data_IF_925004382851
#
_entry.id   IF_925004382851
#
_cell.length_a   1.000
_cell.length_b   1.000
_cell.length_c   1.000
_cell.angle_alpha   90.00
_cell.angle_beta   90.00
_cell.angle_gamma   90.00
#
_symmetry.space_group_name_H-M   'P 1'
#
loop_
_entity.id
_entity.type
_entity.pdbx_description
1 polymer ?
#
# COMPACT_ATOMS: atom_id res chain seq x y z
N UNK A 1 19.84 -76.39 39.40
CA UNK A 1 18.95 -76.65 40.16
C UNK A 1 19.03 -74.58 40.56
N UNK A 2 17.16 -74.45 39.95
CA UNK A 2 16.59 -73.81 40.97
C UNK A 2 16.58 -72.82 42.01
N UNK A 3 16.01 -71.71 42.21
CA UNK A 3 14.56 -71.02 42.25
C UNK A 3 15.07 -69.81 42.48
N UNK A 4 14.50 -68.55 41.37
CA UNK A 4 13.27 -68.47 41.55
C UNK A 4 13.25 -66.65 42.83
N UNK A 5 13.24 -65.80 41.96
CA UNK A 5 11.81 -64.73 42.27
C UNK A 5 12.31 -63.67 43.54
N UNK A 6 11.73 -62.72 43.71
CA UNK A 6 10.97 -61.31 44.22
C UNK A 6 11.98 -59.92 43.58
N UNK A 7 11.02 -59.54 43.03
CA UNK A 7 10.95 -57.92 43.19
C UNK A 7 10.64 -56.67 44.01
N UNK A 8 10.98 -56.12 44.19
CA UNK A 8 10.65 -54.81 44.73
C UNK A 8 10.86 -53.56 43.81
N UNK A 9 9.64 -52.42 43.37
CA UNK A 9 10.11 -51.64 42.92
C UNK A 9 10.41 -50.39 43.58
N UNK A 10 11.32 -49.58 43.06
CA UNK A 10 11.13 -48.42 43.59
C UNK A 10 11.67 -47.24 41.68
N UNK A 11 10.52 -46.46 41.37
CA UNK A 11 10.29 -45.85 40.22
C UNK A 11 10.95 -44.18 40.82
N UNK A 12 11.66 -44.10 39.80
CA UNK A 12 12.67 -42.41 40.01
C UNK A 12 12.18 -41.74 38.76
N UNK A 13 11.38 -41.42 37.99
CA UNK A 13 11.24 -40.69 36.85
C UNK A 13 11.74 -39.24 37.14
N UNK A 14 12.60 -38.98 37.15
CA UNK A 14 13.30 -37.64 37.06
C UNK A 14 13.51 -37.12 35.87
N UNK A 15 12.37 -36.56 35.08
CA UNK A 15 12.08 -35.87 33.88
C UNK A 15 12.67 -34.62 34.15
N UNK A 16 13.39 -33.98 33.10
CA UNK A 16 14.13 -32.37 33.42
C UNK A 16 14.34 -32.24 31.92
N UNK A 17 13.15 -31.73 30.88
CA UNK A 17 13.36 -30.48 30.63
C UNK A 17 14.40 -29.80 29.42
N UNK A 18 14.54 -30.80 28.46
CA UNK A 18 14.74 -30.41 26.89
C UNK A 18 14.14 -29.31 26.91
N UNK A 19 14.56 -28.36 26.68
CA UNK A 19 13.80 -27.00 26.17
C UNK A 19 13.56 -27.29 24.61
N UNK A 20 12.91 -28.01 24.05
CA UNK A 20 12.51 -27.72 23.12
C UNK A 20 12.04 -26.01 22.25
N UNK A 21 13.23 -25.55 22.03
CA UNK A 21 13.01 -24.28 21.54
C UNK A 21 11.92 -24.63 20.24
N UNK A 22 10.73 -24.78 20.15
CA UNK A 22 9.80 -24.66 18.94
C UNK A 22 10.50 -22.82 18.57
N UNK A 23 11.62 -22.68 17.93
CA UNK A 23 11.49 -22.00 17.03
C UNK A 23 10.66 -21.91 15.63
N UNK A 24 9.29 -21.46 15.81
CA UNK A 24 8.56 -21.10 14.21
C UNK A 24 9.79 -20.01 13.71
N UNK A 25 10.47 -20.53 13.19
CA UNK A 25 11.06 -20.14 11.69
C UNK A 25 9.55 -20.27 10.55
N UNK A 26 8.93 -19.32 11.15
CA UNK A 26 8.07 -18.60 9.33
C UNK A 26 8.83 -18.40 8.48
N UNK A 27 9.09 -19.96 7.59
CA UNK A 27 9.73 -20.08 6.30
C UNK A 27 8.69 -18.65 5.62
N UNK A 28 9.71 -17.42 5.49
CA UNK A 28 8.45 -16.79 4.50
C UNK A 28 8.74 -17.58 3.32
N UNK A 29 7.66 -17.47 2.63
CA UNK A 29 7.85 -17.90 0.91
C UNK A 29 8.86 -16.80 0.38
N UNK A 30 9.44 -17.95 -0.08
CA UNK A 30 10.86 -17.38 -1.18
C UNK A 30 10.41 -16.75 -2.35
N UNK A 31 10.33 -15.69 -2.45
CA UNK A 31 9.04 -15.31 -3.42
C UNK A 31 10.34 -15.45 -4.64
N UNK A 32 10.63 -15.57 -5.67
CA UNK A 32 11.47 -15.60 -6.73
C UNK A 32 12.00 -14.16 -6.98
N UNK A 33 13.23 -13.60 -6.98
CA UNK A 33 13.86 -12.48 -7.60
C UNK A 33 12.88 -11.55 -8.75
N UNK A 34 11.92 -10.90 -8.49
CA UNK A 34 11.41 -10.45 -9.87
C UNK A 34 12.18 -9.56 -10.63
N UNK A 35 12.93 -9.68 -11.78
CA UNK A 35 13.42 -9.00 -12.80
C UNK A 35 12.33 -8.18 -13.62
N UNK A 36 13.03 -6.77 -13.15
CA UNK A 36 11.73 -5.58 -13.64
C UNK A 36 12.27 -5.26 -15.34
N UNK A 37 13.06 -6.16 -16.39
CA UNK A 37 13.10 -5.90 -17.40
C UNK A 37 13.00 -6.29 -18.41
N UNK A 38 12.40 -7.54 -17.70
CA UNK A 38 11.14 -8.40 -18.62
C UNK A 38 9.51 -8.53 -18.52
N UNK A 39 9.14 -7.96 -19.46
CA UNK A 39 8.01 -8.02 -19.87
C UNK A 39 6.71 -9.71 -19.50
N UNK A 40 6.18 -9.20 -17.91
CA UNK A 40 5.49 -10.79 -17.76
C UNK A 40 4.53 -11.03 -19.45
N UNK A 41 4.54 -12.52 -19.78
CA UNK A 41 4.52 -13.33 -20.74
C UNK A 41 3.37 -14.18 -20.55
N UNK A 42 2.81 -14.18 -18.90
CA UNK A 42 1.77 -15.38 -18.53
C UNK A 42 0.93 -14.18 -17.54
N UNK A 43 0.07 -14.87 -17.18
CA UNK A 43 -0.59 -14.51 -15.69
C UNK A 43 -0.14 -14.55 -14.34
N UNK A 44 0.77 -15.82 -14.53
CA UNK A 44 1.04 -16.51 -13.55
C UNK A 44 2.52 -15.52 -12.77
N UNK A 45 2.82 -14.64 -13.74
CA UNK A 45 4.13 -13.51 -14.09
C UNK A 45 3.69 -12.63 -13.77
N UNK A 46 1.90 -12.21 -14.11
CA UNK A 46 1.69 -10.42 -13.74
C UNK A 46 0.81 -10.66 -12.30
N UNK A 47 0.97 -11.60 -11.77
CA UNK A 47 0.66 -11.60 -10.47
C UNK A 47 2.07 -12.13 -9.25
N UNK A 48 2.85 -12.51 -9.77
CA UNK A 48 4.51 -12.31 -9.21
C UNK A 48 4.67 -10.90 -8.80
N UNK A 49 4.79 -10.37 -10.53
CA UNK A 49 5.04 -8.79 -10.31
C UNK A 49 3.60 -7.73 -8.88
N UNK A 50 2.91 -7.68 -9.30
CA UNK A 50 1.83 -7.73 -8.10
C UNK A 50 1.97 -7.83 -6.42
N UNK A 51 2.56 -8.89 -6.45
CA UNK A 51 2.80 -9.65 -4.91
C UNK A 51 4.24 -8.74 -4.73
N UNK A 52 5.39 -8.92 -6.04
CA UNK A 52 6.30 -8.03 -5.69
C UNK A 52 6.07 -6.50 -5.41
N UNK A 53 5.24 -6.00 -6.27
CA UNK A 53 5.43 -4.52 -5.54
C UNK A 53 4.51 -4.01 -4.45
N UNK A 54 3.82 -4.98 -3.87
CA UNK A 54 2.99 -4.68 -3.10
C UNK A 54 3.92 -4.55 -1.92
N UNK A 55 4.80 -5.33 -2.36
CA UNK A 55 6.44 -5.63 -0.74
C UNK A 55 7.45 -4.83 -0.84
N UNK A 56 6.72 -3.85 -1.60
CA UNK A 56 8.00 -2.43 -1.52
C UNK A 56 7.70 -1.41 -0.56
N UNK A 57 8.33 -0.93 0.28
CA UNK A 57 8.33 0.34 0.66
C UNK A 57 8.05 1.14 -0.24
N UNK A 58 7.29 2.16 -0.27
CA UNK A 58 7.17 3.39 -0.99
C UNK A 58 7.97 4.59 -0.36
N UNK A 59 7.88 4.91 0.79
CA UNK A 59 8.52 5.70 1.39
C UNK A 59 10.22 5.62 1.14
N UNK A 60 10.69 4.60 1.08
CA UNK A 60 12.11 3.87 0.53
C UNK A 60 12.56 4.48 -0.67
N UNK A 61 11.72 4.96 -1.60
CA UNK A 61 11.82 5.42 -3.03
C UNK A 61 12.30 6.65 -3.22
N UNK A 62 11.83 7.42 -2.08
CA UNK A 62 12.73 8.60 -1.99
C UNK A 62 13.14 9.05 -0.55
N UNK A 63 13.98 8.68 -0.36
CA UNK A 63 15.02 8.54 0.83
C UNK A 63 15.02 10.12 1.54
N UNK A 64 15.14 10.44 3.19
CA UNK A 64 14.66 11.58 3.28
C UNK A 64 16.15 12.42 3.27
N UNK A 65 17.53 11.53 2.73
CA UNK A 65 18.52 12.24 2.39
C UNK A 65 18.44 13.02 1.23
N UNK A 66 17.51 12.28 -0.10
CA UNK A 66 17.29 13.35 -0.95
C UNK A 66 16.16 14.19 -0.98
N UNK A 67 15.53 14.31 0.08
CA UNK A 67 14.77 15.23 0.50
C UNK A 67 15.15 16.36 1.04
N UNK A 68 15.89 15.94 2.12
CA UNK A 68 16.95 17.72 2.49
C UNK A 68 17.69 17.77 1.27
N UNK A 69 18.24 17.70 0.05
CA UNK A 69 18.89 17.87 -0.96
C UNK A 69 17.84 19.14 -1.79
N UNK A 70 16.45 18.85 -1.60
CA UNK A 70 15.71 19.88 -2.22
C UNK A 70 15.39 20.65 -1.16
N UNK A 71 15.03 20.81 -0.04
CA UNK A 71 14.79 21.63 1.42
C UNK A 71 14.79 20.96 2.51
N UNK A 72 13.80 21.54 3.27
CA UNK A 72 13.79 21.22 4.98
C UNK A 72 12.75 20.53 5.11
N UNK A 73 12.99 19.19 5.16
CA UNK A 73 12.30 18.48 5.06
C UNK A 73 11.38 18.23 6.90
N UNK A 74 9.87 18.58 6.18
CA UNK A 74 8.56 19.27 7.54
C UNK A 74 8.56 17.45 7.65
N UNK A 75 8.05 16.74 7.06
CA UNK A 75 6.99 15.85 7.32
C UNK A 75 7.60 14.79 6.14
N UNK A 76 7.55 13.27 6.56
CA UNK A 76 7.56 11.88 5.44
C UNK A 76 6.56 11.16 5.91
N UNK A 77 5.57 10.52 5.39
CA UNK A 77 4.55 9.68 5.79
C UNK A 77 4.04 8.91 4.49
N UNK A 78 3.55 7.70 4.74
CA UNK A 78 2.90 6.44 3.96
C UNK A 78 1.55 7.37 3.49
N UNK A 79 0.85 7.42 2.27
CA UNK A 79 -0.38 7.49 2.08
C UNK A 79 -1.53 6.79 1.58
N UNK A 80 -1.34 6.10 0.72
CA UNK A 80 -1.82 4.52 1.01
C UNK A 80 -0.57 3.36 0.81
N UNK A 81 -1.11 2.42 0.84
CA UNK A 81 -0.28 0.68 1.23
C UNK A 81 0.70 0.94 0.26
N UNK A 82 0.38 2.05 -0.78
CA UNK A 82 1.78 1.81 -1.98
C UNK A 82 2.25 2.99 -2.72
N UNK A 83 2.03 4.05 -1.77
CA UNK A 83 2.49 5.40 -1.52
C UNK A 83 3.05 6.15 -0.42
N UNK A 84 3.66 7.18 -0.91
CA UNK A 84 4.32 7.80 0.48
C UNK A 84 4.36 9.90 -0.24
N UNK A 85 4.44 10.27 0.84
CA UNK A 85 4.24 12.05 0.70
C UNK A 85 5.19 12.49 1.21
N UNK A 86 5.43 13.52 1.35
CA UNK A 86 6.81 14.88 1.70
C UNK A 86 5.88 15.98 1.77
N UNK A 87 6.32 16.71 2.81
CA UNK A 87 5.84 18.29 2.59
C UNK A 87 7.23 18.68 3.55
N UNK A 88 8.03 20.02 2.52
CA UNK A 88 9.38 20.76 2.96
C UNK A 88 8.74 22.01 3.12
N UNK A 89 9.73 22.41 3.52
CA UNK A 89 9.98 24.28 3.73
C UNK A 89 9.08 24.94 4.65
N UNK A 90 7.62 24.95 4.57
CA UNK A 90 6.88 25.56 5.06
C UNK A 90 5.15 24.58 5.47
N UNK A 91 4.71 25.14 6.82
CA UNK A 91 3.63 24.56 6.93
C UNK A 91 2.60 25.75 6.77
N UNK A 92 2.87 26.45 5.93
CA UNK A 92 1.69 27.23 5.41
C UNK A 92 1.18 26.99 3.87
N UNK A 93 -0.12 27.33 3.83
CA UNK A 93 -0.32 26.73 2.68
C UNK A 93 -0.01 27.59 1.29
N UNK A 94 0.13 26.91 0.12
CA UNK A 94 0.55 27.37 -0.92
C UNK A 94 2.08 28.45 -1.06
N UNK A 95 2.96 27.79 0.50
CA UNK A 95 3.87 28.16 0.70
C UNK A 95 5.18 26.72 0.93
N UNK A 96 4.54 25.86 0.66
CA UNK A 96 5.28 24.84 1.03
C UNK A 96 5.44 23.92 -0.26
N UNK A 97 6.93 23.08 -0.40
CA UNK A 97 6.70 22.21 -1.51
C UNK A 97 5.89 20.73 -0.94
N UNK A 98 5.40 20.59 -1.48
CA UNK A 98 4.80 18.79 -1.87
C UNK A 98 5.27 17.89 -2.57
N UNK A 99 5.27 16.42 -2.34
CA UNK A 99 6.15 15.58 -3.04
C UNK A 99 4.91 14.54 -2.61
N UNK A 100 4.39 13.49 -3.75
CA UNK A 100 3.62 12.32 -3.84
C UNK A 100 3.85 11.63 -4.62
N UNK A 101 4.48 10.55 -4.43
CA UNK A 101 4.86 9.21 -5.07
C UNK A 101 4.15 7.82 -5.21
N UNK A 102 3.50 7.13 -6.14
CA UNK A 102 2.84 5.93 -6.04
C UNK A 102 3.19 5.17 -6.58
N UNK A 103 3.32 3.85 -6.58
CA UNK A 103 3.92 2.62 -7.34
C UNK A 103 2.45 2.08 -7.62
N UNK A 104 2.63 2.13 -8.66
CA UNK A 104 1.70 1.00 -9.67
C UNK A 104 1.69 -0.05 -10.59
N UNK A 105 0.99 -0.95 -11.09
CA UNK A 105 1.13 -1.90 -12.06
C UNK A 105 0.01 -2.03 -13.13
N UNK A 106 -0.10 -1.38 -13.76
CA UNK A 106 -0.60 -0.84 -14.86
C UNK A 106 -0.74 -2.02 -16.01
N UNK A 107 -1.29 -2.92 -16.54
CA UNK A 107 -1.36 -3.75 -18.30
C UNK A 107 -1.51 -2.61 -19.12
N UNK A 108 -2.46 -1.43 -18.97
CA UNK A 108 -2.08 -0.28 -20.37
C UNK A 108 -1.47 0.10 -20.31
N UNK A 109 -0.77 0.59 -21.61
CA UNK A 109 -0.06 1.66 -21.89
C UNK A 109 0.18 2.45 -20.91
N UNK A 110 1.19 3.42 -20.51
CA UNK A 110 1.42 4.40 -19.46
C UNK A 110 1.04 5.25 -19.58
N UNK A 111 -0.36 6.19 -19.37
CA UNK A 111 -1.08 7.06 -19.97
C UNK A 111 -0.33 8.81 -19.92
N UNK A 112 -0.10 8.73 -21.50
CA UNK A 112 0.70 10.03 -21.45
C UNK A 112 -0.54 10.94 -21.12
N UNK A 113 -0.09 11.90 -20.33
CA UNK A 113 -1.06 13.05 -20.08
C UNK A 113 -0.75 14.17 -21.18
N UNK A 114 -1.55 15.57 -20.78
CA UNK A 114 -1.69 16.48 -22.13
C UNK A 114 -0.08 17.26 -21.61
N UNK A 115 0.60 17.44 -22.21
CA UNK A 115 1.59 18.67 -22.19
C UNK A 115 3.34 17.43 -21.93
N UNK A 116 2.89 16.23 -21.45
CA UNK A 116 4.27 15.06 -20.93
C UNK A 116 4.81 14.87 -22.19
N UNK A 117 6.13 14.72 -21.78
CA UNK A 117 7.21 14.13 -22.97
C UNK A 117 7.62 12.93 -22.39
N UNK A 118 7.88 12.12 -23.46
CA UNK A 118 8.31 10.55 -23.95
C UNK A 118 9.83 10.67 -23.49
N UNK A 119 10.47 10.28 -22.31
CA UNK A 119 11.69 9.97 -22.38
C UNK A 119 11.74 8.78 -22.19
N UNK A 120 13.66 8.42 -21.99
CA UNK A 120 13.86 6.99 -21.02
C UNK A 120 14.72 7.72 -19.79
N UNK A 121 15.20 6.58 -19.01
CA UNK A 121 15.88 6.36 -17.96
C UNK A 121 15.97 5.36 -17.61
N UNK A 122 17.49 4.64 -18.20
CA UNK A 122 17.65 3.50 -18.29
C UNK A 122 16.44 2.60 -19.12
N UNK A 123 15.81 1.51 -18.04
CA UNK A 123 14.86 0.16 -19.18
C UNK A 123 13.56 1.15 -19.00
N UNK A 124 13.55 1.80 -18.02
CA UNK A 124 12.03 2.71 -17.70
C UNK A 124 11.71 3.61 -18.75
N UNK A 125 10.39 3.60 -19.50
CA UNK A 125 9.78 4.62 -20.48
C UNK A 125 8.99 5.82 -19.37
N UNK A 126 9.65 7.14 -19.48
CA UNK A 126 8.92 8.16 -18.50
C UNK A 126 8.23 9.17 -19.39
N UNK A 127 6.93 9.49 -18.84
CA UNK A 127 6.38 10.60 -19.37
C UNK A 127 6.34 11.73 -18.18
N UNK A 128 7.01 12.78 -18.70
CA UNK A 128 6.88 13.90 -17.51
C UNK A 128 6.58 14.94 -18.52
N UNK A 129 5.70 16.12 -17.77
CA UNK A 129 5.45 17.63 -17.81
C UNK A 129 6.60 18.07 -18.17
N UNK A 130 7.51 19.56 -18.77
CA UNK A 130 8.01 19.98 -18.72
C UNK A 130 8.00 21.57 -18.40
N UNK A 131 8.73 22.22 -17.59
CA UNK A 131 7.94 23.59 -18.14
C UNK A 131 7.99 24.59 -18.86
N UNK A 132 6.27 25.05 -19.70
CA UNK A 132 5.90 25.59 -20.29
C UNK A 132 4.76 26.36 -20.19
N UNK A 133 3.95 25.72 -18.96
CA UNK A 133 2.34 26.53 -19.00
C UNK A 133 2.72 27.92 -18.57
N UNK A 134 2.01 29.12 -19.02
CA UNK A 134 1.61 30.27 -18.39
C UNK A 134 0.60 29.92 -17.50
N UNK A 135 0.87 30.17 -16.48
CA UNK A 135 -0.45 29.85 -15.24
C UNK A 135 -1.25 30.94 -15.37
N UNK A 136 -2.35 30.73 -15.26
CA UNK A 136 -3.50 32.02 -14.56
C UNK A 136 -3.00 32.20 -13.25
N UNK A 137 -3.17 33.61 -12.89
CA UNK A 137 -2.79 34.92 -12.22
C UNK A 137 -3.28 34.42 -10.69
N UNK A 138 -4.39 33.54 -10.55
CA UNK A 138 -4.69 33.43 -9.31
C UNK A 138 -4.55 32.00 -8.95
N UNK A 139 -3.39 31.39 -9.46
CA UNK A 139 -2.87 29.94 -8.99
C UNK A 139 -1.71 30.12 -7.69
N UNK A 140 -1.91 29.59 -6.65
CA UNK A 140 -1.14 29.68 -5.49
C UNK A 140 -0.02 28.29 -5.49
N UNK A 141 0.12 27.78 -5.98
CA UNK A 141 0.81 26.46 -6.80
C UNK A 141 0.94 26.14 -7.50
N UNK A 142 1.96 25.71 -8.32
CA UNK A 142 2.56 25.21 -9.38
C UNK A 142 2.93 23.84 -9.51
N UNK A 143 2.78 22.87 -10.16
CA UNK A 143 2.35 21.31 -9.87
C UNK A 143 3.23 20.73 -11.39
N UNK A 144 3.84 19.85 -10.74
CA UNK A 144 4.70 18.99 -12.08
C UNK A 144 4.91 17.40 -11.80
N UNK A 145 4.07 16.79 -13.27
CA UNK A 145 3.78 15.02 -12.93
C UNK A 145 4.92 14.59 -13.75
N UNK A 146 5.11 13.70 -13.12
CA UNK A 146 6.17 12.08 -14.49
C UNK A 146 5.25 11.19 -13.89
N UNK A 147 5.52 10.20 -14.60
CA UNK A 147 5.27 9.15 -14.51
C UNK A 147 6.04 8.13 -15.22
N UNK A 148 6.62 6.92 -14.33
CA UNK A 148 7.41 6.19 -15.41
C UNK A 148 7.26 5.01 -15.21
N UNK A 149 7.93 3.72 -16.16
CA UNK A 149 6.94 2.10 -16.51
C UNK A 149 8.40 1.76 -16.91
N UNK A 150 8.27 0.23 -16.00
CA UNK A 150 9.92 -0.58 -16.66
C UNK A 150 8.46 -1.70 -17.17
N UNK A 151 9.58 -2.26 -18.11
CA UNK A 151 8.97 -3.44 -19.31
C UNK A 151 8.02 -4.03 -18.50
N UNK A 152 8.11 -4.69 -17.12
CA UNK A 152 7.69 -5.76 -15.81
C UNK A 152 6.87 -5.02 -16.16
N UNK A 153 5.59 -3.91 -16.38
CA UNK A 153 4.85 -3.14 -15.52
C UNK A 153 4.68 -2.56 -14.59
N UNK A 154 5.86 -2.67 -13.78
CA UNK A 154 5.34 -1.81 -12.56
C UNK A 154 6.03 -0.63 -13.24
N UNK A 155 5.14 0.56 -12.48
CA UNK A 155 5.27 2.49 -12.23
C UNK A 155 5.49 2.73 -11.07
N UNK A 156 5.70 3.59 -11.60
CA UNK A 156 6.05 5.16 -10.59
C UNK A 156 5.33 6.36 -11.23
N UNK A 157 4.89 6.78 -10.24
CA UNK A 157 3.96 8.23 -10.71
C UNK A 157 4.35 9.10 -9.34
N UNK A 158 4.76 10.35 -9.93
CA UNK A 158 5.26 10.93 -8.90
C UNK A 158 4.82 12.33 -9.22
N UNK A 159 3.99 12.85 -8.40
CA UNK A 159 3.53 14.47 -8.12
C UNK A 159 3.88 15.96 -7.40
N UNK A 160 4.91 16.94 -8.06
CA UNK A 160 5.48 17.48 -7.34
C UNK A 160 4.23 18.96 -7.26
N UNK A 161 4.17 19.62 -5.94
CA UNK A 161 3.45 21.09 -5.81
C UNK A 161 4.86 21.80 -5.09
N UNK A 162 4.87 23.08 -6.05
CA UNK A 162 5.64 24.21 -5.07
C UNK A 162 5.04 25.46 -5.33
N UNK A 163 4.93 26.13 -4.49
CA UNK A 163 4.94 27.78 -4.84
C UNK A 163 5.09 28.42 -6.08
N UNK A 164 4.37 29.20 -6.40
CA UNK A 164 4.16 29.70 -7.58
C UNK A 164 6.27 30.15 -8.53
N UNK A 165 6.92 30.71 -6.93
CA UNK A 165 8.40 31.27 -7.73
C UNK A 165 8.98 30.22 -7.74
N UNK A 166 8.89 28.82 -7.59
CA UNK A 166 9.83 27.48 -7.60
C UNK A 166 9.10 26.74 -8.68
N UNK A 167 9.99 25.83 -9.37
CA UNK A 167 10.37 25.15 -10.70
C UNK A 167 10.26 23.92 -9.86
N UNK A 168 8.05 23.55 -10.10
CA UNK A 168 8.15 21.95 -10.14
C UNK A 168 8.70 20.94 -10.70
N UNK A 169 9.09 21.16 -12.05
CA UNK A 169 10.04 19.95 -12.74
C UNK A 169 11.02 20.24 -12.88
N UNK A 170 11.91 20.99 -12.20
CA UNK A 170 13.50 20.86 -11.89
C UNK A 170 13.62 19.59 -10.74
N UNK A 171 12.48 19.58 -9.74
CA UNK A 171 12.17 19.06 -8.25
C UNK A 171 12.16 17.69 -9.04
N UNK A 172 11.50 17.14 -9.62
CA UNK A 172 10.98 16.35 -10.39
C UNK A 172 12.02 15.66 -11.48
N UNK A 173 12.68 16.25 -12.09
CA UNK A 173 13.98 15.72 -12.70
C UNK A 173 15.14 15.37 -12.31
N UNK A 174 15.18 16.15 -10.73
CA UNK A 174 16.16 15.59 -9.82
C UNK A 174 15.86 14.27 -9.03
N UNK A 175 14.43 13.87 -8.51
CA UNK A 175 14.33 13.10 -7.95
C UNK A 175 13.53 11.45 -8.83
N UNK A 176 13.46 11.65 -9.87
CA UNK A 176 12.88 10.64 -10.88
C UNK A 176 14.65 9.61 -11.15
N UNK A 177 15.20 9.99 -11.34
CA UNK A 177 16.33 8.88 -11.61
C UNK A 177 16.75 7.98 -10.75
N UNK A 178 16.88 8.53 -9.08
CA UNK A 178 17.37 8.21 -7.99
C UNK A 178 15.74 7.18 -7.86
N UNK A 179 14.63 7.67 -7.59
CA UNK A 179 13.55 6.98 -7.28
C UNK A 179 13.28 5.75 -7.96
N UNK A 180 13.48 5.67 -9.71
CA UNK A 180 13.51 4.85 -10.64
C UNK A 180 14.53 3.54 -10.31
N UNK A 181 16.09 3.89 -9.28
CA UNK A 181 16.74 3.28 -9.21
C UNK A 181 16.37 2.27 -7.77
N UNK A 182 16.03 3.16 -7.07
CA UNK A 182 15.31 2.36 -6.00
C UNK A 182 14.15 1.49 -6.30
N UNK A 183 13.45 2.04 -7.02
CA UNK A 183 12.24 1.24 -7.34
C UNK A 183 12.67 -0.28 -8.01
N UNK A 184 13.68 0.14 -9.01
CA UNK A 184 14.53 -1.18 -9.28
C UNK A 184 15.15 -2.31 -8.39
N UNK A 185 15.69 -1.20 -7.56
CA UNK A 185 16.40 -2.04 -5.97
C UNK A 185 15.06 -3.13 -5.39
N UNK A 186 13.84 -2.48 -5.10
CA UNK A 186 12.82 -2.91 -4.61
C UNK A 186 13.09 -3.30 -3.10
N UNK A 187 13.37 -1.88 -2.59
CA UNK A 187 13.35 -2.02 -0.99
C UNK A 187 12.16 -2.49 -0.28
N UNK A 188 12.47 -3.71 0.62
CA UNK A 188 11.23 -4.07 1.40
C UNK A 188 10.46 -3.29 2.11
N UNK A 189 9.20 -3.60 2.73
CA UNK A 189 8.62 -3.31 3.56
C UNK A 189 9.03 -2.77 4.99
N UNK A 190 8.97 -1.62 5.11
CA UNK A 190 9.60 -1.08 6.77
C UNK A 190 11.33 -0.75 6.59
N UNK A 191 11.68 -0.68 5.42
CA UNK A 191 13.06 -0.10 5.51
C UNK A 191 13.29 0.86 5.27
N UNK A 192 12.44 1.93 5.00
CA UNK A 192 12.25 3.09 5.31
C UNK A 192 11.89 4.11 6.88
N UNK A 193 12.33 4.54 8.20
CA UNK A 193 12.00 4.96 8.90
C UNK A 193 11.16 5.49 8.98
N UNK A 194 10.36 6.35 8.00
CA UNK A 194 8.80 7.00 7.82
C UNK A 194 7.93 5.81 7.11
N UNK A 195 7.86 4.88 7.54
CA UNK A 195 7.29 3.66 7.06
C UNK A 195 6.48 2.88 8.34
N UNK A 196 5.01 3.17 8.96
CA UNK A 196 5.00 2.58 9.87
C UNK A 196 4.28 1.07 9.46
N UNK A 197 4.59 0.28 10.67
CA UNK A 197 3.84 -1.54 10.49
C UNK A 197 2.80 -0.93 10.71
N UNK A 198 2.27 -1.63 9.56
CA UNK A 198 0.96 -1.73 9.45
C UNK A 198 0.07 -3.34 8.98
N UNK A 199 -0.99 -3.69 9.23
CA UNK A 199 -1.60 -5.19 8.87
C UNK A 199 -1.70 -5.45 7.28
N UNK A 200 -2.09 -3.94 6.68
CA UNK A 200 -2.61 -3.77 4.88
C UNK A 200 -0.97 -3.47 4.47
N UNK A 201 -0.04 -3.23 5.22
CA UNK A 201 0.97 -3.20 4.09
C UNK A 201 1.83 -4.37 3.59
N UNK A 202 1.65 -4.67 2.43
CA UNK A 202 2.08 -5.69 1.70
C UNK A 202 1.16 -7.04 1.13
N UNK A 203 -0.04 -6.64 2.02
CA UNK A 203 -1.33 -7.28 2.03
C UNK A 203 -1.77 -7.61 0.81
N UNK A 204 -2.54 -9.05 0.43
CA UNK A 204 -2.66 -9.37 -0.68
C UNK A 204 -4.63 -8.76 -0.99
N UNK A 205 -5.18 -7.51 -1.81
CA UNK A 205 -6.81 -7.47 -1.47
C UNK A 205 -7.41 -8.50 -2.01
N UNK A 206 -6.93 -9.53 -3.08
CA UNK A 206 -7.47 -10.33 -3.76
C UNK A 206 -7.78 -11.54 -2.88
N UNK A 207 -6.69 -11.56 -1.65
CA UNK A 207 -6.64 -13.02 -1.31
C UNK A 207 -7.96 -13.39 -0.37
N UNK A 208 -9.48 -12.43 -0.36
CA UNK A 208 -10.56 -12.78 -0.20
C UNK A 208 -11.73 -13.64 -0.92
N UNK A 209 -10.97 -13.76 -2.20
CA UNK A 209 -11.69 -14.12 -3.79
C UNK A 209 -12.04 -16.07 -2.99
N UNK A 210 -11.12 -16.49 -2.92
CA UNK A 210 -10.75 -17.90 -2.61
C UNK A 210 -12.09 -18.44 -1.42
N UNK A 211 -12.33 -17.69 -0.15
CA UNK A 211 -13.25 -17.68 0.94
C UNK A 211 -14.30 -17.56 -0.16
N UNK A 212 -14.87 -16.23 -0.97
CA UNK A 212 -16.13 -16.48 -1.67
C UNK A 212 -16.08 -17.21 -2.69
N UNK A 213 -15.15 -17.91 -2.60
CA UNK A 213 -15.83 -19.19 -4.24
C UNK A 213 -15.64 -18.06 -5.38
N UNK A 214 -15.22 -17.09 -5.64
CA UNK A 214 -15.24 -16.53 -7.05
C UNK A 214 -13.64 -15.87 -7.05
N UNK A 215 -13.80 -14.98 -8.22
CA UNK A 215 -12.21 -15.16 -9.03
C UNK A 215 -12.55 -13.77 -10.13
N UNK A 216 -11.52 -12.71 -9.91
CA UNK A 216 -11.11 -11.71 -10.82
C UNK A 216 -10.43 -11.85 -11.72
N UNK A 217 -10.80 -11.16 -12.74
CA UNK A 217 -9.78 -10.94 -14.13
C UNK A 217 -8.70 -10.12 -13.79
N UNK A 218 -7.43 -10.72 -14.32
CA UNK A 218 -6.20 -9.88 -13.94
C UNK A 218 -5.99 -8.70 -13.79
N UNK A 219 -6.96 -8.34 -14.98
CA UNK A 219 -6.91 -6.60 -15.31
C UNK A 219 -7.70 -6.17 -14.17
N UNK A 220 -8.59 -6.42 -13.52
CA UNK A 220 -9.05 -5.76 -12.20
C UNK A 220 -8.72 -5.91 -10.81
N UNK A 221 -7.19 -6.67 -11.00
CA UNK A 221 -6.46 -6.43 -9.69
C UNK A 221 -4.92 -5.73 -9.53
N UNK A 222 -5.29 -4.61 -8.49
CA UNK A 222 -4.16 -3.60 -8.67
C UNK A 222 -3.12 -3.56 -6.94
N UNK A 223 -2.60 -2.72 -6.77
CA UNK A 223 -1.61 -3.21 -5.74
C UNK A 223 -2.34 -2.83 -4.39
N UNK A 224 -3.24 -2.13 -4.21
CA UNK A 224 -3.70 -2.50 -2.92
C UNK A 224 -5.42 -2.22 -3.07
N UNK A 225 -5.87 -2.60 -4.32
CA UNK A 225 -7.33 -2.95 -4.74
C UNK A 225 -7.74 -3.95 -5.74
N UNK A 226 -9.38 -4.37 -5.53
CA UNK A 226 -9.50 -5.76 -6.08
C UNK A 226 -11.03 -5.29 -6.86
N UNK A 227 -11.29 -5.42 -7.97
CA UNK A 227 -12.03 -5.75 -8.48
C UNK A 227 -13.30 -6.30 -8.69
N UNK A 228 -14.03 -6.90 -7.88
CA UNK A 228 -14.53 -9.07 -9.10
C UNK A 228 -16.63 -8.56 -8.77
N UNK A 229 -16.84 -9.65 -9.52
CA UNK A 229 -17.89 -10.09 -9.82
C UNK A 229 -17.98 -10.72 -8.31
N UNK A 230 -19.13 -10.61 -7.09
CA UNK A 230 -20.06 -11.93 -6.58
C UNK A 230 -21.30 -11.55 -6.75
N UNK A 231 -21.99 -12.68 -6.32
CA UNK A 231 -23.64 -12.42 -6.39
C UNK A 231 -24.12 -11.57 -7.08
N UNK A 232 -24.01 -11.23 -8.05
CA UNK A 232 -24.97 -9.96 -9.36
C UNK A 232 -24.50 -9.07 -9.12
N UNK A 233 -23.59 -8.96 -8.27
CA UNK A 233 -22.78 -7.64 -7.67
C UNK A 233 -21.30 -6.97 -7.61
N UNK A 234 -20.93 -6.34 -9.09
CA UNK A 234 -19.67 -5.35 -8.79
C UNK A 234 -19.22 -4.88 -7.92
N UNK A 235 -17.97 -5.82 -6.93
CA UNK A 235 -17.53 -5.39 -6.01
C UNK A 235 -16.10 -4.57 -5.62
N UNK A 236 -15.86 -2.95 -5.79
CA UNK A 236 -14.63 -2.90 -5.47
C UNK A 236 -14.14 -2.53 -4.07
N UNK A 237 -12.78 -3.37 -3.63
CA UNK A 237 -12.18 -3.64 -2.38
C UNK A 237 -11.09 -3.15 -3.04
N UNK A 238 -10.64 -2.17 -1.60
CA UNK A 238 -9.32 -1.17 -1.32
C UNK A 238 -8.81 -1.45 -0.21
N UNK A 239 -7.74 -1.13 0.09
CA UNK A 239 -7.01 -0.99 1.62
C UNK A 239 -6.86 0.13 1.35
N UNK A 240 -6.56 1.15 2.30
CA UNK A 240 -5.80 2.57 2.21
C UNK A 240 -5.51 2.45 3.68
N UNK A 241 -4.90 3.92 4.29
CA UNK A 241 -5.18 4.56 5.51
C UNK A 241 -6.04 5.83 5.46
N UNK A 242 -6.78 5.66 6.10
CA UNK A 242 -8.27 6.71 6.59
C UNK A 242 -8.37 7.44 7.82
N UNK A 243 -8.35 8.66 7.88
CA UNK A 243 -8.51 9.49 9.18
C UNK A 243 -9.51 8.47 9.57
N UNK A 244 -9.47 8.77 11.33
CA UNK A 244 -10.60 7.49 11.88
C UNK A 244 -11.99 8.09 11.98
N UNK A 245 -12.26 9.39 11.88
CA UNK A 245 -13.64 9.87 12.18
C UNK A 245 -13.94 10.05 10.63
N UNK A 246 -13.74 9.70 9.59
CA UNK A 246 -13.88 9.34 8.30
C UNK A 246 -14.83 8.33 8.15
N UNK A 247 -14.08 7.33 9.17
CA UNK A 247 -14.68 5.48 8.59
C UNK A 247 -15.62 5.05 10.33
N UNK A 248 -14.83 5.48 11.27
CA UNK A 248 -15.88 5.64 12.56
C UNK A 248 -16.59 5.91 12.75
N UNK A 249 -18.00 6.70 12.08
CA UNK A 249 -18.85 7.32 12.37
C UNK A 249 -19.83 6.05 13.03
N UNK A 250 -20.83 6.71 14.30
CA UNK A 250 -21.15 5.92 14.84
C UNK A 250 -21.15 4.37 15.50
N UNK A 251 -22.13 3.98 15.52
CA UNK A 251 -22.11 2.53 15.78
C UNK A 251 -21.62 1.35 14.91
N UNK A 252 -21.07 0.51 14.89
CA UNK A 252 -20.36 -0.22 14.30
C UNK A 252 -21.62 -1.28 13.69
N UNK A 253 -22.35 -1.25 12.68
CA UNK A 253 -22.93 -2.34 11.52
C UNK A 253 -22.26 -3.61 12.15
N UNK A 254 -20.98 -3.94 11.94
CA UNK A 254 -20.29 -5.41 12.45
C UNK A 254 -19.46 -5.40 13.47
N UNK A 255 -18.71 -6.09 13.64
CA UNK A 255 -17.63 -6.52 14.51
C UNK A 255 -17.31 -8.17 14.36
N UNK A 256 -16.20 -8.24 13.70
CA UNK A 256 -15.59 -9.20 13.31
C UNK A 256 -13.90 -9.19 13.68
N UNK A 257 -13.85 -10.31 14.80
CA UNK A 257 -12.32 -10.74 15.33
C UNK A 257 -11.90 -9.74 15.76
N UNK A 258 -12.79 -8.69 16.37
CA UNK A 258 -12.51 -7.08 17.05
C UNK A 258 -12.17 -6.06 15.67
N UNK A 259 -12.18 -6.18 14.85
CA UNK A 259 -12.67 -5.36 13.50
C UNK A 259 -13.97 -4.70 13.51
N UNK A 260 -14.19 -3.55 13.80
CA UNK A 260 -15.87 -3.02 13.74
C UNK A 260 -15.48 -2.45 12.50
N UNK A 261 -16.83 -2.79 11.83
CA UNK A 261 -17.07 -2.25 10.56
C UNK A 261 -17.96 -1.26 10.48
N UNK A 262 -18.45 -0.54 9.50
CA UNK A 262 -19.34 0.93 9.62
C UNK A 262 -19.95 1.03 8.31
N UNK A 263 -20.60 2.08 8.34
CA UNK A 263 -21.48 2.71 7.07
C UNK A 263 -20.38 4.12 6.71
N UNK A 264 -20.18 3.88 5.28
CA UNK A 264 -19.27 5.43 5.28
C UNK A 264 -20.09 6.20 4.44
N UNK A 265 -21.42 5.95 4.14
CA UNK A 265 -22.72 6.46 3.57
C UNK A 265 -22.58 6.41 2.21
N UNK A 266 -23.59 6.22 1.49
CA UNK A 266 -24.11 5.80 0.30
C UNK A 266 -24.31 7.55 -0.61
N UNK A 267 -23.42 7.67 -1.04
CA UNK A 267 -23.78 8.10 -2.95
C UNK A 267 -24.56 7.62 -3.61
N UNK A 268 -25.72 7.95 -3.96
CA UNK A 268 -27.10 7.70 -4.87
C UNK A 268 -26.99 5.70 -4.75
N UNK A 269 -26.85 5.25 -5.65
CA UNK A 269 -27.40 3.46 -5.74
C UNK A 269 -26.28 3.12 -5.36
N UNK A 270 -25.11 3.39 -4.56
CA UNK A 270 -23.30 2.76 -4.54
C UNK A 270 -23.65 2.61 -3.49
N UNK A 271 -23.18 1.46 -2.29
CA UNK A 271 -22.92 1.60 -1.26
C UNK A 271 -21.72 1.79 -0.50
N UNK A 272 -21.34 1.90 0.37
CA UNK A 272 -19.94 2.23 1.03
C UNK A 272 -19.37 1.59 1.83
N UNK A 273 -19.16 0.85 2.43
CA UNK A 273 -18.54 0.03 3.90
C UNK A 273 -17.29 0.23 4.21
N UNK A 274 -16.75 -0.08 5.78
CA UNK A 274 -15.46 0.16 5.47
C UNK A 274 -15.19 -0.35 7.41
N UNK A 275 -14.21 -1.11 7.66
CA UNK A 275 -13.65 -1.86 8.89
C UNK A 275 -12.28 -1.50 9.11
N UNK A 276 -11.71 -0.93 9.88
CA UNK A 276 -10.87 -0.73 10.58
C UNK A 276 -9.84 -2.24 10.93
N UNK A 277 -9.25 -2.26 10.34
CA UNK A 277 -8.06 -3.65 10.33
C UNK A 277 -7.08 -3.37 11.47
N UNK A 278 -7.07 -2.72 11.97
CA UNK A 278 -5.69 -2.49 13.20
C UNK A 278 -5.31 -1.45 13.66
N UNK A 279 -4.67 -1.32 14.52
CA UNK A 279 -4.41 -0.24 15.35
C UNK A 279 -3.95 1.69 14.27
N UNK A 280 -4.17 2.77 14.78
CA UNK A 280 -4.13 3.55 14.14
C UNK A 280 -2.30 3.80 14.05
N UNK A 281 -2.16 4.12 12.92
CA UNK A 281 -0.73 4.72 12.24
C UNK A 281 -0.25 5.77 12.60
N UNK A 282 1.09 6.04 13.37
CA UNK A 282 1.94 7.33 13.25
C UNK A 282 1.72 8.31 11.94
N UNK A 283 1.04 9.46 11.92
CA UNK A 283 1.11 10.48 11.26
C UNK A 283 2.21 11.35 11.40
N UNK A 284 3.42 11.96 10.42
CA UNK A 284 4.20 12.81 10.94
C UNK A 284 4.22 14.49 10.43
N UNK A 285 2.38 14.59 10.26
CA UNK A 285 1.66 15.93 9.77
C UNK A 285 0.86 16.02 10.48
N UNK A 286 0.83 17.43 10.62
CA UNK A 286 -0.93 18.03 10.66
C UNK A 286 -1.87 17.91 9.58
N UNK A 287 -1.82 17.39 8.50
CA UNK A 287 -2.63 17.22 7.53
C UNK A 287 -3.58 15.96 8.10
N UNK A 288 -5.06 16.52 8.46
CA UNK A 288 -6.21 15.47 8.99
C UNK A 288 -6.36 15.48 10.41
N UNK A 289 -5.22 16.19 11.67
CA UNK A 289 -5.43 16.49 13.09
C UNK A 289 -6.94 16.88 13.20
N UNK A 290 -7.81 16.77 12.17
CA UNK A 290 -9.73 17.42 12.41
C UNK A 290 -10.03 15.70 12.20
N UNK A 291 -9.58 15.26 11.48
CA UNK A 291 -10.12 13.92 11.09
C UNK A 291 -9.86 12.38 11.93
N UNK A 292 -8.74 12.78 12.85
CA UNK A 292 -8.29 12.01 13.81
C UNK A 292 -7.08 11.25 13.17
N UNK A 293 -6.67 10.02 14.30
CA UNK A 293 -5.35 9.39 13.35
C UNK A 293 -5.78 8.97 12.28
N UNK A 294 -4.75 8.05 11.65
CA UNK A 294 -5.02 7.35 10.57
C UNK A 294 -4.78 5.93 10.69
N UNK A 295 -5.99 5.31 10.30
CA UNK A 295 -6.04 3.66 10.62
C UNK A 295 -6.33 3.04 9.48
N UNK A 296 -5.51 1.39 9.21
CA UNK A 296 -5.29 1.10 8.17
C UNK A 296 -7.30 0.45 7.93
N UNK A 297 -7.55 0.49 6.94
CA UNK A 297 -8.88 0.08 6.61
C UNK A 297 -9.03 -0.97 5.50
N UNK A 298 -10.13 -1.58 5.16
CA UNK A 298 -10.35 -1.89 4.08
C UNK A 298 -11.69 -1.17 3.60
N UNK A 299 -11.92 -0.99 2.32
CA UNK A 299 -13.57 -0.66 2.01
C UNK A 299 -13.61 -1.40 0.63
N UNK A 300 -15.05 -1.73 1.30
CA UNK A 300 -15.53 -2.30 -0.11
C UNK A 300 -16.90 -1.55 -0.64
N UNK A 301 -16.90 -1.16 -1.96
CA UNK A 301 -18.05 -0.89 -2.90
C UNK A 301 -18.65 -1.32 -3.37
N UNK A 302 -19.93 -1.34 -3.45
CA UNK A 302 -21.16 -1.98 -4.83
C UNK A 302 -22.74 -1.43 -4.67
N UNK A 303 -23.59 -2.44 -4.98
CA UNK A 303 -24.91 -2.10 -5.73
C UNK A 303 -25.84 -2.83 -4.19
N UNK A 304 -25.33 -3.89 -4.05
CA UNK A 304 -26.29 -4.48 -2.89
C UNK A 304 -25.83 -4.58 -1.36
N UNK A 305 -25.81 -3.88 -0.18
CA UNK A 305 -25.23 -3.79 0.96
C UNK A 305 -25.46 -5.21 1.59
N UNK A 306 -26.19 -6.76 1.29
CA UNK A 306 -25.89 -7.62 2.01
C UNK A 306 -24.80 -8.39 1.24
N UNK A 307 -24.74 -8.06 0.15
CA UNK A 307 -23.33 -8.55 -0.45
C UNK A 307 -21.93 -7.73 0.19
N UNK A 308 -21.91 -6.57 0.38
CA UNK A 308 -21.34 -5.60 0.48
C UNK A 308 -20.98 -6.06 2.02
N UNK A 309 -21.78 -6.08 3.13
CA UNK A 309 -21.57 -6.88 4.56
C UNK A 309 -20.91 -8.33 4.38
N UNK A 310 -21.00 -9.02 3.50
CA UNK A 310 -20.76 -10.47 3.84
C UNK A 310 -19.05 -10.35 3.25
N UNK A 311 -18.80 -9.52 1.94
CA UNK A 311 -17.33 -9.27 1.51
C UNK A 311 -16.66 -8.79 3.21
N UNK A 312 -17.24 -7.75 3.00
CA UNK A 312 -16.70 -7.15 4.53
C UNK A 312 -16.16 -8.02 5.01
N UNK A 313 -17.24 -8.86 5.77
CA UNK A 313 -16.93 -9.74 6.99
C UNK A 313 -15.66 -10.41 6.65
N UNK A 314 -15.68 -11.75 4.98
CA UNK A 314 -14.57 -12.06 5.03
C UNK A 314 -13.41 -11.88 4.67
N UNK A 315 -13.11 -10.39 4.52
CA UNK A 315 -12.23 -9.95 4.05
C UNK A 315 -11.84 -9.41 5.52
N UNK A 316 -12.34 -8.91 6.45
CA UNK A 316 -11.76 -8.74 7.74
C UNK A 316 -11.33 -9.69 8.53
N UNK A 317 -11.71 -11.36 8.29
CA UNK A 317 -11.56 -12.62 8.96
C UNK A 317 -9.69 -13.06 7.92
N UNK A 318 -9.41 -12.20 7.58
CA UNK A 318 -8.15 -12.84 6.97
C UNK A 318 -7.35 -12.07 7.69
N UNK A 319 -7.95 -10.93 8.44
CA UNK A 319 -6.52 -10.05 9.52
C UNK A 319 -6.65 -11.10 10.98
N UNK A 320 -5.49 -11.22 11.65
CA UNK A 320 -5.25 -11.23 12.83
C UNK A 320 -6.43 -10.84 13.69
N UNK A 321 -6.83 -11.27 15.09
CA UNK A 321 -7.44 -10.61 16.02
C UNK A 321 -7.01 -9.42 16.81
N UNK A 322 -7.96 -7.94 16.75
CA UNK A 322 -7.23 -7.03 17.49
C UNK A 322 -7.17 -6.86 18.52
#
# INVERSE_FOLDING_TARGET
>A
MLIRRAAIVAAAVIAALGLVGCQDQRQEPTRPPVSWTTAPISDDQHLAVLGAARAIDPCALVPRSTLESIGTVLTVEVDTPSSCAAELNSTEFGSKTRLNWSISVDRDPLASFEGAVESRIGDAVVFAERDGAEHAPDVLVHTCMGSARFPVTIGLFVQVSTPVADKPCAVLDSVLPGALDLLRAAPTMGTSPDTPESVVAGADPCAVLSRLGTTTPLAEQFVHGCVFDYQGSTIDLQYSYTGERIVAQGDPILVVNGHPGYDLRSITETYWYGAVLGPAIPSAGTVNSSLGPRVPVVKVMGRDPAVLREVLTRTAELFPAA
#
